data_IF_779465963510
#
_entry.id   IF_779465963510
#
_cell.length_a   1.000
_cell.length_b   1.000
_cell.length_c   1.000
_cell.angle_alpha   90.00
_cell.angle_beta   90.00
_cell.angle_gamma   90.00
#
_symmetry.space_group_name_H-M   'P 1'
#
loop_
_entity.id
_entity.type
_entity.pdbx_description
1 polymer ?
#
# COMPACT_ATOMS: atom_id res chain seq x y z
N UNK A 1 24.80 -58.43 8.26
CA UNK A 1 23.73 -57.99 9.84
C UNK A 1 24.79 -56.57 9.47
N UNK A 2 24.52 -55.36 9.36
CA UNK A 2 24.58 -54.23 9.26
C UNK A 2 23.79 -53.77 8.03
N UNK A 3 22.78 -52.64 8.54
CA UNK A 3 22.04 -51.50 7.57
C UNK A 3 20.95 -50.85 9.06
N UNK A 4 21.58 -50.30 10.14
CA UNK A 4 21.06 -49.70 10.95
C UNK A 4 21.29 -47.83 10.74
N UNK A 5 22.34 -47.70 9.58
CA UNK A 5 22.69 -46.51 9.72
C UNK A 5 22.25 -45.10 8.66
N UNK A 6 21.23 -45.52 7.72
CA UNK A 6 20.92 -45.04 6.49
C UNK A 6 19.48 -44.12 6.96
N UNK A 7 19.18 -44.86 8.38
CA UNK A 7 17.63 -43.65 8.46
C UNK A 7 18.18 -42.34 9.15
N UNK A 8 19.12 -41.84 9.32
CA UNK A 8 19.67 -40.83 9.97
C UNK A 8 19.70 -40.06 9.39
N UNK A 9 20.41 -40.02 8.54
CA UNK A 9 21.20 -39.07 7.41
C UNK A 9 20.11 -38.55 6.74
N UNK A 10 18.87 -39.10 5.91
CA UNK A 10 17.89 -39.01 5.16
C UNK A 10 16.82 -37.95 6.26
N UNK A 11 16.82 -37.48 7.12
CA UNK A 11 16.10 -37.11 8.40
C UNK A 11 16.83 -35.79 8.94
N UNK A 12 17.95 -35.52 8.71
CA UNK A 12 18.85 -34.10 9.12
C UNK A 12 18.43 -33.85 7.66
N UNK A 13 18.69 -34.27 6.46
CA UNK A 13 18.60 -33.84 5.04
C UNK A 13 16.79 -33.08 4.64
N UNK A 14 16.23 -33.93 5.31
CA UNK A 14 14.66 -33.44 5.35
C UNK A 14 14.76 -32.21 6.31
N UNK A 15 15.26 -32.27 7.27
CA UNK A 15 14.81 -30.95 8.36
C UNK A 15 16.27 -29.71 7.72
N UNK A 16 16.94 -30.01 7.29
CA UNK A 16 17.92 -28.64 6.51
C UNK A 16 16.91 -27.95 5.53
N UNK A 17 16.63 -28.91 4.55
CA UNK A 17 15.41 -28.35 3.69
C UNK A 17 14.15 -27.94 4.14
N UNK A 18 13.65 -27.91 5.35
CA UNK A 18 12.37 -27.21 5.88
C UNK A 18 12.98 -26.21 6.56
N UNK A 19 14.08 -25.95 7.33
CA UNK A 19 14.66 -24.81 7.76
C UNK A 19 15.39 -24.24 6.56
N UNK A 20 16.15 -24.51 5.25
CA UNK A 20 16.48 -23.94 4.32
C UNK A 20 15.15 -22.74 3.68
N UNK A 21 14.08 -23.21 3.54
CA UNK A 21 12.86 -22.59 3.16
C UNK A 21 12.22 -21.58 4.23
N UNK A 22 12.36 -21.51 5.14
CA UNK A 22 11.74 -21.12 6.28
C UNK A 22 12.32 -19.13 6.68
N UNK A 23 13.96 -19.66 6.13
CA UNK A 23 14.61 -18.47 6.46
C UNK A 23 14.87 -17.59 4.92
N UNK A 24 13.78 -17.29 4.75
CA UNK A 24 13.87 -16.43 3.59
C UNK A 24 14.39 -15.03 3.81
N UNK A 25 15.49 -14.12 3.31
CA UNK A 25 15.84 -12.69 3.86
C UNK A 25 14.68 -11.74 3.57
N UNK A 26 15.25 -10.73 4.53
CA UNK A 26 13.96 -9.78 4.97
C UNK A 26 14.29 -9.07 3.24
N UNK A 27 13.01 -9.23 2.51
CA UNK A 27 12.78 -8.25 1.22
C UNK A 27 12.74 -6.85 1.56
N UNK A 28 13.87 -6.60 0.83
CA UNK A 28 13.95 -4.84 1.02
C UNK A 28 13.29 -4.50 0.04
N UNK A 29 12.82 -3.12 0.60
CA UNK A 29 11.97 -2.62 -1.17
C UNK A 29 13.18 -2.05 -2.09
N UNK A 30 13.09 -2.13 -3.38
CA UNK A 30 14.37 -1.69 -4.67
C UNK A 30 14.26 -0.28 -4.03
N UNK A 31 15.56 -0.02 -3.99
CA UNK A 31 16.33 1.56 -4.35
C UNK A 31 15.61 2.51 -5.50
N UNK A 32 14.64 1.62 -6.92
CA UNK A 32 14.62 2.33 -8.09
C UNK A 32 13.02 2.79 -7.32
N UNK A 33 12.08 2.93 -6.32
CA UNK A 33 11.16 3.27 -6.19
C UNK A 33 10.86 4.23 -5.35
N UNK A 34 12.48 5.01 -4.94
CA UNK A 34 12.60 6.11 -4.28
C UNK A 34 11.93 7.04 -5.16
N UNK A 35 12.58 7.63 -6.29
CA UNK A 35 12.03 8.55 -7.12
C UNK A 35 10.41 8.56 -7.51
N UNK A 36 9.75 7.70 -7.78
CA UNK A 36 8.18 7.65 -8.16
C UNK A 36 7.23 7.77 -6.79
N UNK A 37 8.00 7.45 -5.59
CA UNK A 37 7.93 7.50 -3.69
C UNK A 37 7.60 9.07 -3.35
N UNK A 38 8.78 9.55 -3.91
CA UNK A 38 9.36 11.21 -3.77
C UNK A 38 8.20 11.97 -5.03
N UNK A 39 7.90 11.29 -6.12
CA UNK A 39 7.11 12.61 -7.01
C UNK A 39 5.68 11.95 -6.09
N UNK A 40 5.06 10.94 -6.09
CA UNK A 40 3.81 10.50 -5.28
C UNK A 40 3.54 11.50 -3.83
N UNK A 41 4.63 11.66 -3.27
CA UNK A 41 4.51 12.64 -1.87
C UNK A 41 4.96 13.95 -2.35
N UNK A 42 5.25 14.42 -3.38
CA UNK A 42 5.89 15.63 -3.44
C UNK A 42 4.71 16.36 -4.54
N UNK A 43 3.40 15.62 -5.08
CA UNK A 43 2.00 15.80 -5.68
C UNK A 43 1.05 16.39 -4.48
N UNK A 44 1.42 16.36 -3.50
CA UNK A 44 0.66 16.98 -2.62
C UNK A 44 0.65 18.66 -2.69
N UNK A 45 2.11 19.15 -3.40
CA UNK A 45 1.95 20.39 -3.42
C UNK A 45 1.48 21.20 -4.63
N UNK A 46 1.03 20.02 -5.64
CA UNK A 46 0.47 20.51 -7.14
C UNK A 46 -0.53 20.78 -6.85
N UNK A 47 -1.15 21.62 -7.99
CA UNK A 47 -2.60 21.96 -7.75
C UNK A 47 -3.71 20.62 -8.19
N UNK A 48 -4.70 20.78 -7.35
CA UNK A 48 -5.66 19.67 -7.32
C UNK A 48 -7.37 20.37 -8.11
N UNK A 49 -7.18 21.55 -8.40
CA UNK A 49 -8.05 22.10 -8.93
C UNK A 49 -7.63 23.33 -9.94
N UNK A 50 -8.16 23.30 -11.18
CA UNK A 50 -7.04 24.73 -12.28
C UNK A 50 -7.37 26.03 -11.72
N UNK A 51 -7.64 25.95 -10.41
CA UNK A 51 -7.92 27.19 -9.86
C UNK A 51 -6.16 27.68 -9.08
N UNK A 52 -5.55 26.58 -9.03
CA UNK A 52 -3.85 26.34 -8.27
C UNK A 52 -3.86 26.07 -6.93
N UNK A 53 -5.18 25.47 -6.26
CA UNK A 53 -5.38 25.01 -4.69
C UNK A 53 -4.71 23.62 -4.64
N UNK A 54 -3.29 23.56 -3.66
CA UNK A 54 -2.59 22.16 -3.56
C UNK A 54 -3.45 21.51 -2.33
N UNK A 55 -3.52 20.28 -2.23
CA UNK A 55 -3.34 19.66 -0.84
C UNK A 55 -3.25 20.12 0.13
N UNK A 56 -1.89 20.44 0.21
CA UNK A 56 -0.69 21.37 1.28
C UNK A 56 -1.46 22.53 1.61
N UNK A 57 -2.06 23.32 0.67
CA UNK A 57 -2.46 24.63 0.89
C UNK A 57 -3.65 23.82 2.08
N UNK A 58 -4.60 23.37 1.35
CA UNK A 58 -5.73 23.20 2.07
C UNK A 58 -5.53 22.56 3.60
N UNK A 59 -4.80 21.70 3.36
CA UNK A 59 -4.30 21.08 4.90
C UNK A 59 -3.53 22.23 6.03
N UNK A 60 -2.99 23.03 5.42
CA UNK A 60 -2.70 23.51 6.20
C UNK A 60 -3.59 24.96 6.70
N UNK A 61 -4.52 25.29 5.99
CA UNK A 61 -5.63 26.23 6.43
C UNK A 61 -6.41 25.13 7.47
N UNK A 62 -6.83 23.70 7.14
CA UNK A 62 -7.23 23.04 7.78
C UNK A 62 -6.73 22.90 9.05
N UNK A 63 -5.52 22.46 9.66
CA UNK A 63 -4.87 23.01 11.05
C UNK A 63 -4.56 24.44 11.17
N UNK A 64 -4.69 25.40 10.52
CA UNK A 64 -5.03 26.83 11.54
C UNK A 64 -6.34 26.87 12.09
N UNK A 65 -7.43 26.19 11.29
CA UNK A 65 -9.20 26.18 11.79
C UNK A 65 -8.80 25.20 13.15
N UNK A 66 -8.34 23.82 13.48
CA UNK A 66 -8.17 23.41 14.50
C UNK A 66 -7.07 22.02 13.52
N UNK A 67 -6.46 21.46 14.48
CA UNK A 67 -5.47 20.80 14.86
C UNK A 67 -5.85 19.34 14.54
N UNK A 68 -7.16 19.05 15.00
CA UNK A 68 -8.04 18.01 14.97
C UNK A 68 -8.51 17.62 13.35
N UNK A 69 -9.02 18.91 13.04
CA UNK A 69 -9.16 18.84 11.60
C UNK A 69 -8.23 18.60 10.46
N UNK A 70 -7.15 19.20 10.45
CA UNK A 70 -5.81 19.20 9.74
C UNK A 70 -5.41 17.27 9.50
N UNK A 71 -5.74 16.54 11.07
CA UNK A 71 -5.03 15.23 11.32
C UNK A 71 -6.25 14.71 10.36
N UNK A 72 -7.76 14.91 10.69
CA UNK A 72 -8.91 13.66 10.14
C UNK A 72 -8.47 14.31 8.57
N UNK A 73 -8.41 15.36 7.56
CA UNK A 73 -8.06 15.56 6.35
C UNK A 73 -6.64 14.77 6.42
N UNK A 74 -5.57 14.96 6.98
CA UNK A 74 -4.06 13.93 6.81
C UNK A 74 -4.58 12.77 6.66
N UNK A 75 -5.16 12.50 7.67
CA UNK A 75 -5.24 11.05 7.59
C UNK A 75 -5.99 10.29 6.37
N UNK A 76 -7.41 10.65 6.24
CA UNK A 76 -8.66 10.68 5.37
C UNK A 76 -7.95 10.91 4.05
N UNK A 77 -7.92 12.68 3.58
CA UNK A 77 -7.77 12.38 2.51
C UNK A 77 -5.77 12.63 1.93
N UNK A 78 -5.41 12.60 2.50
CA UNK A 78 -3.76 12.82 2.37
C UNK A 78 -2.81 11.60 2.59
N UNK A 79 -3.68 10.38 2.94
CA UNK A 79 -3.24 8.53 2.64
C UNK A 79 -2.63 8.11 1.38
N UNK A 80 -3.16 8.75 0.22
CA UNK A 80 -2.11 8.67 -0.98
C UNK A 80 -0.76 9.35 -0.66
N UNK A 81 -0.18 10.12 -0.21
CA UNK A 81 0.74 11.13 -0.47
C UNK A 81 1.82 10.10 0.54
N UNK A 82 0.73 10.37 2.03
CA UNK A 82 1.29 9.51 3.10
C UNK A 82 2.11 8.08 2.62
N UNK A 83 0.88 7.17 1.69
CA UNK A 83 1.56 6.30 0.91
C UNK A 83 2.51 6.19 0.05
N UNK A 84 3.03 7.44 -0.74
CA UNK A 84 4.23 7.45 -1.62
C UNK A 84 5.62 8.06 -0.40
N UNK A 85 4.90 8.35 1.14
CA UNK A 85 6.12 9.02 2.17
C UNK A 85 6.91 7.86 2.66
N UNK A 86 5.53 7.18 3.19
CA UNK A 86 6.41 5.85 3.44
C UNK A 86 7.33 4.88 2.73
N UNK A 87 6.79 4.41 2.02
CA UNK A 87 7.47 3.72 0.50
C UNK A 87 8.94 4.80 0.32
N UNK A 88 8.78 5.92 0.34
CA UNK A 88 10.36 6.50 0.43
C UNK A 88 11.28 6.18 1.74
N UNK A 89 10.42 6.32 2.36
CA UNK A 89 11.10 6.46 3.86
C UNK A 89 11.84 4.69 4.05
N UNK A 90 11.02 4.14 3.41
CA UNK A 90 11.39 2.37 3.28
C UNK A 90 12.46 1.96 1.89
N UNK A 91 12.11 2.45 1.08
CA UNK A 91 12.81 2.43 0.10
C UNK A 91 14.47 3.21 0.08
N UNK A 92 14.48 4.12 0.98
CA UNK A 92 15.77 4.65 1.61
C UNK A 92 17.01 4.19 2.32
N UNK A 93 15.89 3.64 3.77
CA UNK A 93 16.70 3.59 4.59
C UNK A 93 16.92 2.16 4.69
N UNK A 94 16.12 1.30 3.92
CA UNK A 94 16.50 -0.04 3.31
C UNK A 94 16.86 -1.01 4.48
N UNK A 95 17.56 -1.60 5.03
CA UNK A 95 17.71 -2.51 6.11
C UNK A 95 17.84 -1.80 7.70
N UNK A 96 17.56 -0.72 7.75
CA UNK A 96 17.55 0.04 8.55
C UNK A 96 16.33 0.13 9.22
N UNK A 97 15.71 0.25 8.90
CA UNK A 97 13.92 -0.11 9.58
C UNK A 97 13.83 -1.45 9.70
N UNK A 98 13.14 -1.49 10.67
CA UNK A 98 12.40 -2.65 11.47
C UNK A 98 11.64 -3.80 10.18
N UNK A 99 11.39 -4.84 10.26
CA UNK A 99 10.57 -5.18 9.15
C UNK A 99 8.95 -5.65 9.57
N UNK A 100 8.81 -5.95 10.77
CA UNK A 100 7.66 -5.32 11.27
C UNK A 100 7.17 -3.91 11.35
N UNK A 101 8.16 -3.11 11.24
CA UNK A 101 7.34 -1.78 11.46
C UNK A 101 6.84 -1.44 10.26
N UNK A 102 8.05 -1.41 9.10
CA UNK A 102 7.56 -0.99 7.59
C UNK A 102 6.03 -1.76 7.23
N UNK A 103 5.82 -2.92 7.95
CA UNK A 103 4.43 -3.66 7.44
C UNK A 103 3.05 -3.20 7.78
N UNK A 104 3.41 -2.77 9.36
CA UNK A 104 2.33 -1.93 10.07
C UNK A 104 2.27 -0.79 9.37
N UNK A 105 3.05 -0.05 9.43
CA UNK A 105 2.75 1.66 8.74
C UNK A 105 1.68 1.16 7.32
N UNK A 106 2.70 0.24 6.42
CA UNK A 106 1.56 0.23 4.90
C UNK A 106 0.53 -0.48 5.02
N UNK A 107 0.40 -1.28 6.55
CA UNK A 107 -1.08 -1.52 6.74
C UNK A 107 -1.97 -0.99 7.39
N UNK A 108 -1.40 -0.16 7.79
CA UNK A 108 -2.82 0.82 8.69
C UNK A 108 -2.85 1.90 7.85
N UNK A 109 -2.17 2.48 6.82
CA UNK A 109 -1.75 3.24 5.43
C UNK A 109 -2.83 2.50 4.78
N UNK A 110 -3.37 1.38 4.16
CA UNK A 110 -3.38 0.80 3.26
C UNK A 110 -4.84 1.19 3.63
N UNK A 111 -4.94 0.26 4.96
CA UNK A 111 -6.21 0.05 5.62
C UNK A 111 -7.54 1.53 5.71
N UNK A 112 -6.08 2.25 6.13
CA UNK A 112 -7.32 3.83 6.26
C UNK A 112 -7.78 3.98 4.76
N UNK A 113 -6.93 4.29 3.71
CA UNK A 113 -7.14 4.36 2.05
C UNK A 113 -8.52 3.92 1.77
N UNK A 114 -8.18 2.49 2.17
CA UNK A 114 -9.49 1.27 1.35
C UNK A 114 -11.20 1.73 2.72
N UNK A 115 -10.92 2.41 4.09
CA UNK A 115 -12.16 2.89 4.71
C UNK A 115 -12.29 4.02 4.43
N UNK A 116 -11.61 5.27 4.07
CA UNK A 116 -12.08 6.23 3.43
C UNK A 116 -12.67 6.09 1.69
N UNK A 117 -11.56 5.31 0.99
CA UNK A 117 -12.39 5.22 -0.40
C UNK A 117 -13.86 4.73 0.07
N UNK A 118 -14.58 3.73 0.88
CA UNK A 118 -15.46 3.05 0.96
C UNK A 118 -16.79 4.63 1.07
N UNK A 119 -16.03 4.90 2.62
CA UNK A 119 -16.69 6.15 2.64
C UNK A 119 -17.04 7.18 1.83
N UNK A 120 -16.03 7.91 0.85
CA UNK A 120 -16.06 8.53 -0.56
C UNK A 120 -17.16 7.79 -1.48
N UNK A 121 -17.02 6.96 -1.58
CA UNK A 121 -17.26 6.37 -2.96
C UNK A 121 -19.32 6.05 -2.05
N UNK A 122 -19.33 5.48 -1.16
CA UNK A 122 -20.87 5.85 -0.48
C UNK A 122 -21.69 6.84 -0.46
N UNK A 123 -20.82 8.30 0.06
CA UNK A 123 -21.39 9.67 0.07
C UNK A 123 -21.50 10.32 -1.04
N UNK A 124 -20.82 9.67 -2.65
CA UNK A 124 -20.85 10.05 -3.82
C UNK A 124 -22.28 9.23 -4.41
N UNK A 125 -22.60 8.27 -3.83
CA UNK A 125 -23.60 7.34 -3.93
C UNK A 125 -25.08 7.75 -3.46
N UNK A 126 -24.64 7.86 -2.40
CA UNK A 126 -26.05 8.51 -2.03
C UNK A 126 -26.31 9.68 -1.77
N UNK A 127 -25.53 10.94 -2.50
CA UNK A 127 -25.72 12.16 -2.67
C UNK A 127 -26.09 12.12 -4.19
N UNK A 128 -26.10 11.14 -5.29
CA UNK A 128 -26.16 11.15 -6.91
C UNK A 128 -24.72 11.84 -7.12
N UNK A 129 -23.80 12.50 -6.83
CA UNK A 129 -22.24 13.19 -6.87
C UNK A 129 -21.44 12.04 -7.66
N UNK A 130 -21.27 13.07 -9.01
CA UNK A 130 -19.81 12.08 -9.71
C UNK A 130 -20.19 11.11 -10.65
N UNK A 131 -19.56 11.12 -11.43
CA UNK A 131 -19.78 9.65 -12.37
C UNK A 131 -19.58 8.78 -12.55
N UNK A 132 -20.48 7.18 -12.37
CA UNK A 132 -20.56 6.04 -11.70
C UNK A 132 -20.04 5.52 -9.92
N UNK A 133 -20.60 6.70 -9.32
CA UNK A 133 -20.27 6.26 -7.92
C UNK A 133 -20.35 4.35 -7.71
N UNK A 134 -21.16 4.32 -7.71
CA UNK A 134 -21.38 2.80 -7.59
C UNK A 134 -20.39 2.10 -8.48
N UNK A 135 -19.47 2.12 -9.08
CA UNK A 135 -18.31 1.52 -9.83
C UNK A 135 -17.42 1.74 -8.53
N UNK A 136 -17.15 3.02 -8.46
CA UNK A 136 -16.24 3.31 -7.38
C UNK A 136 -16.66 2.15 -6.25
N UNK A 137 -17.57 2.45 -5.49
CA UNK A 137 -17.85 1.60 -4.36
C UNK A 137 -18.23 0.50 -4.29
N UNK A 138 -18.31 -0.06 -5.66
CA UNK A 138 -18.19 -1.79 -6.18
C UNK A 138 -16.50 -2.31 -5.80
N UNK A 139 -15.58 -1.48 -6.15
CA UNK A 139 -14.23 -1.12 -6.09
C UNK A 139 -13.90 -1.40 -5.09
N UNK A 140 -14.30 -0.53 -4.17
CA UNK A 140 -13.69 0.09 -3.05
C UNK A 140 -14.04 -1.10 -2.01
N UNK A 141 -15.21 -1.92 -2.21
CA UNK A 141 -15.73 -3.01 -1.12
C UNK A 141 -14.97 -4.05 -1.66
N UNK A 142 -14.93 -4.39 -3.02
CA UNK A 142 -14.44 -5.42 -3.09
C UNK A 142 -12.95 -5.89 -3.38
N UNK A 143 -11.81 -4.72 -3.09
CA UNK A 143 -10.56 -4.52 -3.06
C UNK A 143 -10.39 -4.30 -1.55
N UNK A 144 -11.00 -3.59 -1.03
CA UNK A 144 -10.76 -3.37 0.49
C UNK A 144 -11.41 -4.99 1.91
N UNK A 145 -12.01 -5.50 0.70
CA UNK A 145 -12.96 -7.24 1.26
C UNK A 145 -11.38 -7.88 0.83
N UNK A 146 -10.85 -8.32 0.02
CA UNK A 146 -9.47 -8.33 -1.02
C UNK A 146 -8.22 -8.35 0.04
N UNK A 147 -8.24 -7.40 0.26
CA UNK A 147 -7.06 -7.12 1.16
C UNK A 147 -7.76 -7.53 2.66
N UNK A 148 -8.29 -7.54 3.03
CA UNK A 148 -8.32 -8.00 4.51
C UNK A 148 -8.21 -9.51 4.54
N UNK A 149 -9.07 -9.86 3.51
CA UNK A 149 -8.92 -11.60 3.55
C UNK A 149 -6.98 -12.12 3.65
N UNK A 150 -6.72 -11.49 2.23
CA UNK A 150 -5.22 -11.53 1.71
C UNK A 150 -4.79 -11.85 3.36
N UNK A 151 -4.69 -10.31 4.24
CA UNK A 151 -3.59 -10.40 5.41
C UNK A 151 -4.13 -10.84 6.19
N UNK A 152 -5.45 -11.58 6.63
CA UNK A 152 -5.76 -11.74 7.36
C UNK A 152 -5.24 -13.96 7.21
N UNK A 153 -5.21 -14.51 5.96
CA UNK A 153 -4.78 -15.42 5.77
C UNK A 153 -3.48 -15.90 5.57
N UNK A 154 -3.09 -14.88 5.34
CA UNK A 154 -1.18 -14.56 5.70
C UNK A 154 -0.88 -14.30 7.18
N UNK A 155 -1.15 -13.75 8.18
CA UNK A 155 -1.44 -13.88 9.29
C UNK A 155 -1.87 -14.79 10.15
N UNK A 156 -2.89 -15.77 9.64
CA UNK A 156 -2.92 -17.18 10.14
C UNK A 156 -2.09 -18.12 9.98
N UNK A 157 -1.87 -18.50 8.78
CA UNK A 157 -0.40 -19.14 8.21
C UNK A 157 0.63 -18.98 8.98
N UNK A 158 1.12 -17.42 9.01
CA UNK A 158 2.34 -17.59 10.14
C UNK A 158 2.13 -17.82 11.46
N UNK A 159 1.09 -18.54 12.15
CA UNK A 159 0.76 -18.79 13.50
C UNK A 159 0.95 -20.09 13.92
N UNK A 160 1.52 -21.03 12.97
CA UNK A 160 0.95 -22.67 12.73
C UNK A 160 2.38 -23.07 13.00
N UNK A 161 3.64 -22.76 13.14
CA UNK A 161 4.62 -23.47 13.94
C UNK A 161 5.19 -23.06 14.94
N UNK A 162 5.77 -23.92 15.62
CA UNK A 162 6.49 -23.65 16.92
C UNK A 162 7.18 -22.27 16.56
N UNK A 163 6.88 -21.89 18.35
CA UNK A 163 7.34 -20.34 19.02
C UNK A 163 8.76 -20.84 19.78
N UNK A 164 9.45 -21.14 18.68
CA UNK A 164 10.85 -21.45 19.39
C UNK A 164 12.28 -21.17 18.38
N UNK A 165 11.62 -21.06 17.03
CA UNK A 165 12.97 -20.38 16.44
C UNK A 165 12.68 -18.89 15.70
N UNK A 166 13.44 -18.16 15.73
CA UNK A 166 13.31 -16.43 15.33
C UNK A 166 12.85 -16.05 14.33
N UNK A 167 12.36 -15.50 14.21
CA UNK A 167 11.61 -14.68 12.91
C UNK A 167 10.62 -15.40 12.09
N UNK A 168 9.31 -15.81 12.44
CA UNK A 168 7.78 -16.24 12.13
C UNK A 168 7.32 -15.04 11.72
N UNK A 169 7.18 -15.43 10.42
CA UNK A 169 7.01 -13.88 8.96
C UNK A 169 5.82 -13.86 9.68
N UNK A 170 4.49 -13.12 10.09
CA UNK A 170 3.10 -12.56 9.80
C UNK A 170 3.00 -11.48 9.37
N UNK A 171 3.07 -11.80 7.86
CA UNK A 171 1.55 -11.25 6.87
C UNK A 171 2.63 -11.08 5.54
N UNK A 172 1.79 -10.06 5.14
CA UNK A 172 2.21 -9.88 3.34
C UNK A 172 3.31 -9.40 3.49
N UNK A 173 4.13 -9.83 2.56
CA UNK A 173 5.42 -9.32 1.53
C UNK A 173 4.99 -7.73 2.19
N UNK A 174 6.28 -6.86 1.95
CA UNK A 174 6.26 -5.41 1.40
C UNK A 174 6.66 -5.35 0.22
N UNK A 175 6.91 -5.67 -0.58
CA UNK A 175 6.87 -5.90 -2.24
C UNK A 175 4.87 -6.16 -2.71
N UNK A 176 4.56 -6.82 -1.88
CA UNK A 176 3.09 -7.22 -2.11
C UNK A 176 2.25 -6.00 -1.83
N UNK A 177 2.35 -5.65 -0.44
CA UNK A 177 1.80 -4.12 -0.32
C UNK A 177 2.14 -3.07 -1.06
N UNK A 178 3.04 -2.44 -1.49
CA UNK A 178 3.42 -1.35 -2.19
C UNK A 178 3.01 -1.72 -3.43
N UNK A 179 2.82 -2.82 -4.34
CA UNK A 179 2.28 -2.98 -5.50
C UNK A 179 0.89 -2.86 -5.32
N UNK A 180 -0.16 -3.55 -4.11
CA UNK A 180 -1.47 -3.24 -3.73
C UNK A 180 -1.95 -1.88 -3.81
N UNK A 181 -1.62 -1.03 -3.10
CA UNK A 181 -1.12 0.29 -2.67
C UNK A 181 -1.28 1.23 -4.01
N UNK A 182 -0.11 0.66 -4.61
CA UNK A 182 0.22 1.31 -6.30
C UNK A 182 -1.09 1.41 -7.18
N UNK A 183 -1.45 0.15 -7.35
CA UNK A 183 -2.39 -0.53 -8.02
C UNK A 183 -4.24 0.43 -7.56
N UNK A 184 -4.39 0.09 -6.08
CA UNK A 184 -5.31 1.10 -5.74
C UNK A 184 -5.29 2.28 -5.88
N UNK A 185 -4.11 3.46 -5.89
CA UNK A 185 -4.09 4.25 -6.24
C UNK A 185 -4.82 4.75 -7.61
N UNK A 186 -3.98 4.20 -8.71
CA UNK A 186 -4.24 4.48 -10.23
C UNK A 186 -5.34 4.21 -10.37
N UNK A 187 -6.18 3.20 -9.56
CA UNK A 187 -7.36 2.80 -10.08
C UNK A 187 -8.25 4.06 -9.58
N UNK A 188 -8.10 4.44 -8.32
CA UNK A 188 -8.70 5.48 -7.97
C UNK A 188 -8.09 6.51 -8.93
N UNK A 189 -7.02 7.39 -9.29
CA UNK A 189 -6.95 8.22 -10.39
C UNK A 189 -6.98 8.08 -11.27
N UNK A 190 -7.72 6.73 -11.77
CA UNK A 190 -8.62 6.37 -13.13
C UNK A 190 -9.79 6.80 -12.91
N UNK A 191 -10.19 6.78 -12.04
CA UNK A 191 -11.77 7.00 -11.91
C UNK A 191 -11.99 8.83 -11.42
N UNK A 192 -11.27 9.21 -10.72
CA UNK A 192 -10.79 10.77 -11.02
C UNK A 192 -11.13 11.02 -11.97
N UNK A 193 -10.29 10.93 -13.17
CA UNK A 193 -10.12 11.32 -14.51
C UNK A 193 -11.56 11.29 -15.53
N UNK A 194 -12.21 9.73 -14.86
CA UNK A 194 -13.57 9.94 -15.58
C UNK A 194 -14.55 10.87 -15.21
N UNK A 195 -14.32 11.81 -14.06
CA UNK A 195 -15.03 13.29 -13.69
C UNK A 195 -14.84 13.84 -14.88
N UNK A 196 -13.85 13.95 -15.77
CA UNK A 196 -13.86 14.83 -16.64
C UNK A 196 -15.02 14.82 -17.70
N UNK A 197 -16.02 13.89 -18.00
CA UNK A 197 -17.08 12.99 -18.63
C UNK A 197 -18.36 14.25 -18.20
N UNK A 198 -18.02 14.46 -17.27
CA UNK A 198 -19.24 15.65 -16.34
C UNK A 198 -18.64 16.90 -16.35
N UNK A 199 -17.61 17.32 -17.10
CA UNK A 199 -17.11 18.66 -17.60
C UNK A 199 -16.26 19.09 -15.68
N UNK A 200 -15.71 18.15 -14.75
CA UNK A 200 -15.22 18.43 -13.81
C UNK A 200 -13.69 18.23 -14.16
N UNK A 201 -13.19 19.99 -13.79
CA UNK A 201 -11.67 20.30 -14.40
C UNK A 201 -10.73 19.82 -13.53
N UNK A 202 -9.65 19.04 -13.61
CA UNK A 202 -8.83 18.76 -12.96
C UNK A 202 -7.24 19.29 -13.03
N UNK A 203 -6.79 19.39 -11.43
CA UNK A 203 -5.00 19.80 -11.83
C UNK A 203 -3.90 19.07 -11.92
N UNK A 204 -3.22 19.13 -12.12
CA UNK A 204 -1.85 18.30 -12.79
C UNK A 204 -1.54 17.50 -11.37
N UNK A 205 -1.57 17.67 -10.01
CA UNK A 205 -1.89 16.43 -9.15
C UNK A 205 -2.22 15.15 -9.09
N UNK A 206 -3.66 14.88 -9.77
CA UNK A 206 -3.93 13.60 -10.20
C UNK A 206 -3.17 12.73 -11.29
N UNK A 207 -2.58 13.64 -12.53
CA UNK A 207 -1.61 12.87 -13.58
C UNK A 207 -0.57 12.42 -13.07
N UNK A 208 -0.03 13.57 -12.10
CA UNK A 208 1.20 13.27 -11.26
C UNK A 208 1.54 11.95 -10.37
N UNK A 209 0.85 11.74 -9.94
CA UNK A 209 0.09 10.60 -8.85
C UNK A 209 -0.33 9.41 -9.62
N UNK A 210 -0.98 9.64 -10.73
CA UNK A 210 -1.09 8.50 -11.61
C UNK A 210 -0.03 7.81 -12.46
N UNK A 211 0.83 8.46 -12.71
CA UNK A 211 2.40 8.68 -13.79
C UNK A 211 3.03 7.88 -12.23
N UNK A 212 3.31 8.14 -11.03
CA UNK A 212 3.96 8.49 -10.07
C UNK A 212 3.55 6.42 -9.79
N UNK A 213 2.13 6.39 -9.28
CA UNK A 213 1.85 4.97 -9.11
C UNK A 213 1.80 4.17 -10.35
N UNK A 214 1.43 4.51 -11.34
CA UNK A 214 1.80 3.46 -12.87
C UNK A 214 3.39 2.80 -12.62
N UNK A 215 4.10 3.91 -12.44
CA UNK A 215 5.48 3.63 -12.34
C UNK A 215 6.35 2.42 -11.53
N UNK A 216 5.56 2.94 -10.02
CA UNK A 216 5.73 1.76 -9.00
C UNK A 216 5.32 0.61 -9.41
N UNK A 217 3.76 0.31 -9.47
CA UNK A 217 3.21 -0.90 -10.10
C UNK A 217 4.22 -1.70 -10.84
N UNK A 218 4.54 -1.34 -11.87
CA UNK A 218 5.17 -1.77 -13.40
C UNK A 218 6.73 -2.00 -12.87
N UNK A 219 7.45 -1.07 -11.97
CA UNK A 219 8.99 -1.49 -11.29
C UNK A 219 8.54 -2.67 -10.20
N UNK A 220 7.87 -2.81 -9.73
CA UNK A 220 7.40 -4.09 -8.87
C UNK A 220 7.35 -5.00 -9.75
N UNK A 221 6.59 -5.82 -11.05
CA UNK A 221 6.13 -6.55 -11.70
C UNK A 221 6.96 -6.94 -12.65
N UNK A 222 7.99 -6.37 -13.23
CA UNK A 222 9.23 -6.87 -13.67
C UNK A 222 10.43 -7.21 -12.98
N UNK A 223 10.28 -7.09 -11.74
CA UNK A 223 11.67 -8.05 -10.96
C UNK A 223 11.22 -9.27 -10.13
N UNK A 224 9.78 -9.80 -11.00
CA UNK A 224 9.28 -10.89 -10.62
C UNK A 224 9.88 -11.72 -11.78
N UNK A 225 10.47 -11.61 -13.25
CA UNK A 225 11.11 -12.14 -13.73
C UNK A 225 12.81 -12.28 -14.08
#
# INVERSE_FOLDING_TARGET
MGDEHEDHDEQDDALEDEFADTVRPPETLPITLTLPALVLTAAIALPLHPDGFSFAQLLYASFLRSPLEGLIMLLGFGSPFCFGAIVLALAWLGDRVHPRLAERLLVANLSLLHAQLVLVAFLLWSRDQGKMPLALLGFAVVSGGYFILHHAREAAASGGADDTAGFSRSGPTLRWLVHWGATVIVAVCGWIRLQLLIGVRLGWAIEVMLAAAVTMAVLLTRKRS
#
